data_IF_114374062162
#
_entry.id   IF_114374062162
#
_cell.length_a   1.000
_cell.length_b   1.000
_cell.length_c   1.000
_cell.angle_alpha   90.00
_cell.angle_beta   90.00
_cell.angle_gamma   90.00
#
_symmetry.space_group_name_H-M   'P 1'
#
loop_
_entity.id
_entity.type
_entity.pdbx_description
1 polymer ?
#
# COMPACT_ATOMS: atom_id res chain seq x y z
N UNK A 1 -11.31 24.51 13.82
CA UNK A 1 -12.72 23.44 12.62
C UNK A 1 -12.22 22.45 13.28
N UNK A 2 -13.99 21.55 13.45
CA UNK A 2 -13.75 19.94 13.98
C UNK A 2 -13.16 19.12 12.87
N UNK A 3 -12.73 18.42 12.87
CA UNK A 3 -11.89 17.38 11.73
C UNK A 3 -13.38 16.54 10.96
N UNK A 4 -13.86 16.83 9.83
CA UNK A 4 -14.76 15.57 9.30
C UNK A 4 -14.72 14.68 9.95
N UNK A 5 -13.43 13.83 10.30
CA UNK A 5 -13.37 13.15 11.21
C UNK A 5 -13.92 12.62 12.62
N UNK A 6 -13.81 13.85 12.97
CA UNK A 6 -14.57 13.92 14.59
C UNK A 6 -16.18 13.96 14.67
N UNK A 7 -16.88 14.60 13.34
CA UNK A 7 -18.11 15.21 13.39
C UNK A 7 -19.28 14.13 12.48
N UNK A 8 -19.65 13.27 13.52
CA UNK A 8 -20.80 11.98 12.76
C UNK A 8 -21.73 12.52 12.23
N UNK A 9 -22.24 13.69 12.10
CA UNK A 9 -23.45 14.36 11.31
C UNK A 9 -22.76 14.95 10.15
N UNK A 10 -21.51 15.18 9.97
CA UNK A 10 -21.33 15.69 8.87
C UNK A 10 -20.56 14.70 7.73
N UNK A 11 -20.33 13.72 8.56
CA UNK A 11 -19.73 11.92 7.78
C UNK A 11 -20.59 12.12 7.44
N UNK A 12 -22.15 11.84 7.68
CA UNK A 12 -23.19 10.95 7.07
C UNK A 12 -24.00 11.60 5.75
N UNK A 13 -23.51 13.23 5.76
CA UNK A 13 -24.03 14.12 4.61
C UNK A 13 -22.49 13.86 3.78
N UNK A 14 -21.22 13.88 4.07
CA UNK A 14 -20.33 14.03 3.18
C UNK A 14 -19.85 12.79 2.66
N UNK A 15 -19.81 11.89 3.50
CA UNK A 15 -19.16 10.53 2.63
C UNK A 15 -19.94 9.82 1.27
N UNK A 16 -21.32 9.82 1.01
CA UNK A 16 -22.10 10.02 0.08
C UNK A 16 -21.87 10.72 -1.15
N UNK A 17 -21.85 11.99 -0.97
CA UNK A 17 -21.01 13.13 -1.70
C UNK A 17 -20.04 12.57 -2.27
N UNK A 18 -18.80 12.79 -1.17
CA UNK A 18 -17.25 12.11 -1.46
C UNK A 18 -17.21 11.09 -2.87
N UNK A 19 -18.13 9.91 -2.04
CA UNK A 19 -18.29 9.06 -3.11
C UNK A 19 -18.93 8.61 -4.37
N UNK A 20 -20.18 9.77 -4.50
CA UNK A 20 -20.63 10.02 -5.92
C UNK A 20 -19.65 10.62 -7.14
N UNK A 21 -18.61 11.68 -5.94
CA UNK A 21 -17.83 12.55 -6.47
C UNK A 21 -16.86 11.26 -7.30
N UNK A 22 -16.45 10.86 -6.71
CA UNK A 22 -15.39 9.92 -7.10
C UNK A 22 -14.55 10.18 -8.12
N UNK A 23 -13.23 11.20 -7.65
CA UNK A 23 -12.48 11.57 -8.34
C UNK A 23 -11.24 11.87 -8.18
N UNK A 24 -10.35 11.60 -8.96
CA UNK A 24 -8.80 12.28 -8.35
C UNK A 24 -8.56 13.11 -7.82
N UNK A 25 -7.30 13.40 -6.93
CA UNK A 25 -7.13 14.74 -6.46
C UNK A 25 -5.48 14.33 -6.04
N UNK A 26 -5.03 15.64 -6.00
CA UNK A 26 -3.08 15.42 -5.35
C UNK A 26 -3.43 16.03 -4.06
N UNK A 27 -2.62 15.79 -2.76
CA UNK A 27 -2.27 16.51 -1.98
C UNK A 27 -0.76 16.13 -1.37
N UNK A 28 -0.53 16.64 -0.38
CA UNK A 28 1.00 16.32 -0.42
C UNK A 28 1.14 15.84 0.67
N UNK A 29 2.14 14.77 0.26
CA UNK A 29 2.33 13.94 1.31
C UNK A 29 3.21 14.63 2.89
N UNK A 30 2.48 13.99 3.80
CA UNK A 30 2.59 14.46 5.09
C UNK A 30 3.91 14.27 5.88
N UNK A 31 4.73 13.21 5.38
CA UNK A 31 5.79 13.27 5.72
C UNK A 31 6.72 13.51 4.68
N UNK A 32 6.78 13.65 3.36
CA UNK A 32 7.96 14.04 2.33
C UNK A 32 7.77 15.24 1.43
N UNK A 33 5.99 15.91 1.86
CA UNK A 33 5.91 16.79 1.20
C UNK A 33 5.61 17.01 -0.57
N UNK A 34 6.31 15.86 -1.04
CA UNK A 34 5.69 15.48 -2.35
C UNK A 34 4.53 15.28 -2.87
N UNK A 35 3.89 15.46 -4.27
CA UNK A 35 2.68 15.59 -4.28
C UNK A 35 2.06 13.89 -4.35
N UNK A 36 0.93 13.74 -3.57
CA UNK A 36 0.26 12.25 -3.92
C UNK A 36 -0.68 12.25 -4.68
N UNK A 37 -0.98 11.76 -5.59
CA UNK A 37 -2.19 11.10 -6.14
C UNK A 37 -2.83 10.09 -5.67
N UNK A 38 -3.97 10.51 -5.77
CA UNK A 38 -5.14 9.53 -4.67
C UNK A 38 -6.86 9.60 -5.10
N UNK A 39 -7.19 8.75 -5.05
CA UNK A 39 -8.88 8.81 -5.11
C UNK A 39 -9.21 9.53 -3.96
N UNK A 40 -10.32 10.60 -4.46
CA UNK A 40 -11.01 11.39 -2.75
C UNK A 40 -11.71 10.67 -2.28
N UNK A 41 -12.34 9.49 -2.80
CA UNK A 41 -13.12 8.94 -1.36
C UNK A 41 -12.53 7.13 -1.50
N UNK A 42 -11.77 6.64 -2.33
CA UNK A 42 -11.30 5.12 -1.59
C UNK A 42 -9.86 5.43 -0.98
N UNK A 43 -9.20 6.50 -1.36
CA UNK A 43 -8.16 6.47 -0.27
C UNK A 43 -8.33 7.71 0.94
N UNK A 44 -9.61 8.13 1.06
CA UNK A 44 -10.13 9.17 1.80
C UNK A 44 -8.87 9.39 3.20
N UNK A 45 -8.58 8.11 3.71
CA UNK A 45 -7.96 8.08 4.89
C UNK A 45 -6.75 9.14 4.74
N UNK A 46 -5.71 8.97 3.81
CA UNK A 46 -4.75 9.97 4.07
C UNK A 46 -4.59 11.31 4.15
N UNK A 47 -6.02 11.88 3.47
CA UNK A 47 -6.53 13.34 3.74
C UNK A 47 -7.00 13.28 4.96
N UNK A 48 -8.10 12.60 5.81
CA UNK A 48 -8.78 12.68 6.56
C UNK A 48 -7.71 12.02 7.96
N UNK A 49 -7.24 11.34 8.22
CA UNK A 49 -6.53 10.99 9.59
C UNK A 49 -5.00 11.68 9.21
N UNK A 50 -4.84 12.62 7.91
CA UNK A 50 -3.12 13.19 7.47
C UNK A 50 -1.98 12.09 8.07
N UNK A 51 -1.54 12.94 8.89
CA UNK A 51 -0.14 12.20 9.43
C UNK A 51 -0.22 11.17 10.07
N UNK A 52 -1.16 11.59 10.61
CA UNK A 52 -1.45 10.04 11.75
C UNK A 52 -2.35 9.08 11.48
N UNK A 53 -2.28 8.65 10.04
CA UNK A 53 -3.13 7.66 9.79
C UNK A 53 -2.14 5.99 9.61
N UNK A 54 -0.90 6.32 9.42
CA UNK A 54 0.44 5.61 9.24
C UNK A 54 1.53 6.29 10.41
N UNK A 55 1.52 6.64 11.49
CA UNK A 55 1.90 7.18 11.95
C UNK A 55 3.29 6.35 12.58
N UNK A 56 2.96 5.47 13.36
CA UNK A 56 3.90 4.53 14.20
C UNK A 56 4.55 3.90 12.95
N UNK A 57 4.15 3.16 11.66
CA UNK A 57 5.03 2.52 10.83
C UNK A 57 5.91 4.00 10.10
N UNK A 58 5.72 4.80 9.79
CA UNK A 58 6.27 5.73 9.10
C UNK A 58 7.45 6.63 10.44
N UNK A 59 7.16 5.96 11.51
CA UNK A 59 8.28 6.60 12.57
C UNK A 59 9.15 5.38 12.66
N UNK A 60 8.62 4.04 13.04
CA UNK A 60 9.57 2.90 12.56
C UNK A 60 10.55 2.86 11.16
N UNK A 61 9.81 3.13 10.22
CA UNK A 61 10.44 3.45 9.03
C UNK A 61 11.82 4.33 9.05
N UNK A 62 11.52 5.91 9.56
CA UNK A 62 13.00 6.55 9.61
C UNK A 62 14.05 6.29 10.80
N UNK A 63 13.73 5.27 11.81
CA UNK A 63 14.64 4.76 12.75
C UNK A 63 15.14 3.53 12.62
N UNK A 64 14.84 2.64 11.43
CA UNK A 64 15.19 1.29 11.04
C UNK A 64 15.58 1.43 9.35
N UNK A 65 15.71 2.85 8.59
CA UNK A 65 16.44 2.89 7.84
C UNK A 65 17.72 3.22 7.78
N UNK A 66 19.08 3.29 7.09
CA UNK A 66 19.98 4.05 6.89
C UNK A 66 20.44 4.36 5.53
N UNK A 67 20.81 5.77 5.26
CA UNK A 67 21.29 5.87 4.01
C UNK A 67 22.02 5.40 3.11
N UNK A 68 21.62 4.80 2.42
CA UNK A 68 22.68 3.61 1.25
C UNK A 68 21.71 2.01 1.19
N UNK A 69 20.83 2.42 2.16
CA UNK A 69 20.38 0.76 2.32
C UNK A 69 19.80 0.01 0.96
N UNK A 70 19.27 -0.81 0.68
CA UNK A 70 18.56 -1.70 0.17
C UNK A 70 17.17 -1.85 0.73
N UNK A 71 15.78 -1.66 0.70
CA UNK A 71 14.53 -1.01 1.14
C UNK A 71 14.00 -2.68 0.17
N UNK A 72 12.97 -3.07 0.54
CA UNK A 72 11.93 -3.49 -0.38
C UNK A 72 10.87 -3.98 0.64
N UNK A 73 9.68 -3.38 -0.18
CA UNK A 73 8.06 -3.13 0.25
C UNK A 73 7.59 -4.22 -0.68
N UNK A 74 6.73 -5.05 0.14
CA UNK A 74 5.39 -6.13 -0.57
C UNK A 74 4.47 -5.45 -0.08
N UNK A 75 3.70 -5.72 -1.16
CA UNK A 75 2.66 -4.32 -0.91
C UNK A 75 2.43 -3.07 -1.19
N UNK A 76 2.68 -2.41 -2.31
CA UNK A 76 3.01 -1.50 -2.76
C UNK A 76 1.94 -0.01 -2.34
N UNK A 77 0.62 -0.99 -2.29
CA UNK A 77 -0.60 -0.36 -2.83
C UNK A 77 -0.40 1.09 -3.40
N UNK A 78 -0.67 2.24 -2.95
CA UNK A 78 -1.06 3.55 -3.82
C UNK A 78 0.62 4.20 -3.40
N UNK A 79 1.73 3.30 -3.32
CA UNK A 79 2.96 4.03 -3.15
C UNK A 79 2.89 5.33 -2.04
N UNK A 80 2.04 5.29 -0.93
CA UNK A 80 2.41 6.32 0.19
C UNK A 80 3.78 5.80 0.89
N UNK A 81 3.91 4.87 1.10
CA UNK A 81 4.92 4.35 2.27
C UNK A 81 6.07 4.47 0.94
N UNK A 82 5.96 4.02 -0.31
CA UNK A 82 7.48 3.80 -1.38
C UNK A 82 7.72 5.26 -1.33
N UNK A 83 7.21 6.18 -0.84
CA UNK A 83 7.70 7.49 -1.00
C UNK A 83 8.46 8.12 0.08
N UNK A 84 8.01 7.65 1.10
CA UNK A 84 8.73 7.77 2.75
C UNK A 84 10.42 6.75 1.97
N UNK A 85 9.95 5.55 2.02
CA UNK A 85 11.34 4.43 1.98
C UNK A 85 12.02 5.32 0.62
N UNK A 86 12.10 5.74 -0.04
CA UNK A 86 12.97 6.22 -1.11
C UNK A 86 13.56 7.39 -0.42
N UNK A 87 12.85 8.08 0.23
CA UNK A 87 13.46 9.67 0.82
C UNK A 87 14.17 9.08 2.28
N UNK A 88 13.64 7.91 2.76
CA UNK A 88 14.85 7.40 3.75
C UNK A 88 16.38 7.03 3.50
N UNK A 89 16.12 5.64 2.07
CA UNK A 89 17.39 5.49 1.97
C UNK A 89 18.11 5.93 0.81
N UNK A 90 17.82 7.14 0.58
CA UNK A 90 19.23 8.07 0.20
C UNK A 90 19.75 8.33 -0.28
N UNK A 91 20.88 7.68 -0.88
CA UNK A 91 21.63 6.95 -2.40
C UNK A 91 21.65 5.30 -2.12
N UNK A 92 20.51 4.92 -1.49
CA UNK A 92 20.08 3.43 -1.46
C UNK A 92 19.25 3.18 -2.53
N UNK A 93 18.43 2.03 -2.58
CA UNK A 93 16.86 1.72 -3.55
C UNK A 93 16.21 1.13 -3.03
N UNK A 94 14.94 1.35 -3.27
CA UNK A 94 13.84 0.95 -2.74
C UNK A 94 13.32 -0.17 -4.11
N UNK A 95 13.15 -1.49 -3.60
CA UNK A 95 12.26 -1.99 -4.37
C UNK A 95 10.89 -2.39 -4.07
N UNK A 96 9.44 -2.22 -4.75
CA UNK A 96 8.67 -2.19 -4.55
C UNK A 96 7.58 -3.36 -5.41
N UNK A 97 6.86 -4.34 -4.75
CA UNK A 97 5.72 -5.44 -5.13
C UNK A 97 4.52 -5.22 -4.92
N UNK A 98 3.56 -4.93 -6.35
CA UNK A 98 2.05 -4.26 -6.09
C UNK A 98 1.74 -5.34 -7.30
N UNK A 99 1.38 -6.29 -7.20
CA UNK A 99 -0.07 -6.76 -8.03
C UNK A 99 -1.19 -6.05 -8.17
N UNK A 100 -1.79 -5.33 -7.35
CA UNK A 100 -3.05 -5.09 -7.64
C UNK A 100 -3.44 -4.34 -8.99
N UNK A 101 -3.99 -4.54 -9.63
CA UNK A 101 -4.20 -3.68 -10.95
C UNK A 101 -4.92 -2.70 -10.61
N UNK A 102 -6.20 -2.21 -9.80
CA UNK A 102 -6.45 -0.72 -9.03
C UNK A 102 -5.64 -0.05 -8.44
N UNK A 103 -4.43 -0.83 -8.29
CA UNK A 103 -3.81 0.37 -7.25
C UNK A 103 -2.15 0.74 -8.08
N UNK A 104 -1.84 0.07 -9.02
CA UNK A 104 -0.46 0.13 -9.80
C UNK A 104 -1.08 1.81 -10.65
N UNK A 105 -2.16 2.11 -11.13
CA UNK A 105 -2.21 3.63 -11.72
C UNK A 105 -1.55 4.37 -10.61
N UNK A 106 -2.29 4.47 -9.58
CA UNK A 106 -1.84 5.65 -8.37
C UNK A 106 -0.39 5.34 -8.13
N UNK A 107 0.16 3.66 -7.63
CA UNK A 107 1.86 3.97 -7.52
C UNK A 107 2.48 4.12 -8.27
N UNK A 108 2.29 4.04 -9.74
CA UNK A 108 3.25 4.84 -10.66
C UNK A 108 3.33 5.95 -11.15
N UNK A 109 2.33 6.44 -10.71
CA UNK A 109 2.00 7.91 -10.76
C UNK A 109 2.79 8.84 -9.50
N UNK A 110 2.78 8.54 -8.25
CA UNK A 110 3.53 8.69 -7.09
C UNK A 110 4.62 8.36 -7.07
N UNK A 111 5.43 7.12 -7.31
CA UNK A 111 6.33 7.38 -7.66
C UNK A 111 7.45 7.72 -8.39
N UNK A 112 6.73 8.24 -9.76
CA UNK A 112 7.20 9.06 -11.05
C UNK A 112 8.29 10.19 -10.49
N UNK A 113 9.90 10.19 -11.10
CA UNK A 113 10.60 11.19 -10.68
C UNK A 113 11.34 10.54 -9.40
N UNK A 114 10.60 9.17 -8.99
CA UNK A 114 11.70 8.61 -7.85
C UNK A 114 13.02 7.69 -8.32
N UNK A 115 14.12 8.27 -8.96
CA UNK A 115 14.92 7.23 -9.61
C UNK A 115 15.49 5.96 -8.82
N UNK A 116 15.96 6.48 -7.59
CA UNK A 116 15.67 4.93 -6.83
C UNK A 116 14.92 4.51 -6.11
N UNK A 117 13.52 4.02 -7.16
CA UNK A 117 12.48 3.06 -7.08
C UNK A 117 12.26 2.55 -8.10
N UNK A 118 12.12 1.05 -7.71
CA UNK A 118 11.91 -0.29 -8.99
C UNK A 118 10.64 -0.59 -8.71
N UNK A 119 9.69 -0.50 -9.41
CA UNK A 119 8.31 -0.95 -8.97
C UNK A 119 8.43 -2.43 -9.93
N UNK A 120 8.05 -3.66 -9.24
CA UNK A 120 8.05 -5.00 -9.74
C UNK A 120 6.06 -5.15 -9.57
N UNK A 121 5.18 -5.66 -10.78
CA UNK A 121 3.96 -5.28 -11.23
C UNK A 121 3.95 -6.61 -10.70
N UNK A 122 4.29 -7.67 -9.50
CA UNK A 122 3.98 -8.85 -9.04
C UNK A 122 3.69 -9.41 -7.35
N UNK A 123 3.04 -10.36 -7.17
CA UNK A 123 2.95 -10.77 -6.04
C UNK A 123 4.12 -11.02 -5.12
N UNK A 124 4.51 -11.49 -3.74
CA UNK A 124 5.61 -12.30 -3.09
C UNK A 124 4.74 -13.55 -2.38
N UNK A 125 5.95 -14.53 -3.24
CA UNK A 125 5.38 -15.57 -1.85
C UNK A 125 6.67 -16.93 -1.92
N UNK A 126 6.60 -17.77 -1.41
CA UNK A 126 7.50 -18.86 -0.87
C UNK A 126 7.98 -19.12 -2.30
N UNK A 127 7.60 -19.36 -3.36
CA UNK A 127 7.80 -19.93 -4.76
C UNK A 127 7.29 -19.22 -5.79
N UNK A 128 7.81 -19.20 -6.97
CA UNK A 128 7.45 -18.82 -8.52
C UNK A 128 5.88 -19.00 -8.82
N UNK A 129 5.08 -18.87 -8.72
CA UNK A 129 3.89 -19.12 -9.00
C UNK A 129 2.56 -18.68 -9.92
N UNK A 130 1.96 -18.84 -10.49
CA UNK A 130 0.74 -17.97 -11.09
C UNK A 130 -0.88 -18.23 -10.02
N UNK A 131 -0.86 -17.22 -9.13
CA UNK A 131 -2.16 -17.01 -8.53
C UNK A 131 -2.83 -15.98 -8.58
N UNK A 132 -4.55 -16.60 -8.26
CA UNK A 132 -5.98 -15.85 -8.18
C UNK A 132 -5.49 -14.48 -6.87
N UNK A 133 -5.75 -13.84 -7.85
CA UNK A 133 -5.66 -12.37 -7.05
C UNK A 133 -6.80 -11.91 -6.54
N UNK A 134 -7.41 -11.79 -5.52
CA UNK A 134 -8.41 -11.17 -5.17
C UNK A 134 -8.48 -9.43 -5.10
N UNK A 135 -9.19 -8.70 -5.67
CA UNK A 135 -9.32 -7.55 -5.38
C UNK A 135 -10.08 -6.55 -5.22
N UNK A 136 -10.79 -5.97 -4.73
CA UNK A 136 -11.94 -5.48 -3.73
C UNK A 136 -12.05 -3.76 -4.10
N UNK A 137 -13.10 -3.28 -4.80
CA UNK A 137 -13.44 -2.09 -5.27
C UNK A 137 -13.54 -0.79 -4.72
N UNK A 138 -13.53 -1.09 -3.48
CA UNK A 138 -14.06 -0.23 -2.20
C UNK A 138 -12.44 1.09 -2.27
N UNK A 139 -11.35 0.34 -2.11
CA UNK A 139 -10.17 1.29 -1.61
C UNK A 139 -8.96 0.79 -1.68
N UNK A 140 -8.91 -0.59 -2.32
CA UNK A 140 -7.67 -1.05 -3.04
C UNK A 140 -7.15 -2.00 -1.48
N UNK A 141 -6.81 -1.42 -0.59
CA UNK A 141 -6.83 -1.82 0.59
C UNK A 141 -6.32 -3.39 1.13
N UNK A 142 -7.48 -3.80 0.55
CA UNK A 142 -7.69 -5.06 1.54
C UNK A 142 -7.56 -6.39 0.15
N UNK A 143 -6.89 -6.15 -0.81
CA UNK A 143 -6.22 -6.81 -1.92
C UNK A 143 -5.80 -8.06 -1.59
N UNK A 144 -5.98 -9.75 -1.99
CA UNK A 144 -5.30 -10.70 -1.10
C UNK A 144 -5.45 -12.04 -2.07
N UNK A 145 -4.32 -12.39 -1.97
CA UNK A 145 -4.08 -14.15 -2.26
C UNK A 145 -5.15 -14.96 -1.61
N UNK A 146 -5.78 -14.44 -0.08
CA UNK A 146 -6.42 -15.46 0.69
C UNK A 146 -7.61 -14.97 0.17
N UNK A 147 -8.35 -16.56 -0.20
CA UNK A 147 -9.88 -15.95 -0.64
C UNK A 147 -10.63 -15.91 0.87
N UNK A 148 -11.53 -15.06 0.35
CA UNK A 148 -12.38 -15.03 1.94
C UNK A 148 -11.61 -14.37 3.11
N UNK A 149 -10.21 -13.47 2.66
CA UNK A 149 -9.67 -12.63 3.74
C UNK A 149 -10.61 -11.81 4.55
N UNK A 150 -10.51 -11.20 5.50
CA UNK A 150 -11.43 -11.09 6.59
C UNK A 150 -11.37 -9.54 6.44
N UNK A 151 -10.73 -9.07 5.81
CA UNK A 151 -10.53 -7.36 5.25
C UNK A 151 -11.21 -7.75 3.63
N UNK A 152 -11.80 -8.51 3.19
CA UNK A 152 -12.09 -7.98 1.90
C UNK A 152 -13.64 -8.26 2.49
N UNK A 153 -14.18 -8.65 3.56
CA UNK A 153 -15.51 -8.74 4.08
C UNK A 153 -16.13 -7.19 4.97
N UNK A 154 -14.68 -7.02 5.51
CA UNK A 154 -14.90 -5.70 6.95
C UNK A 154 -15.72 -4.76 6.86
N UNK A 155 -15.27 -4.67 5.31
CA UNK A 155 -15.89 -3.37 4.61
C UNK A 155 -17.06 -2.88 4.59
N UNK A 156 -17.70 -4.28 4.29
CA UNK A 156 -19.43 -4.29 3.92
C UNK A 156 -19.89 -4.06 5.31
N UNK A 157 -19.33 -4.52 6.45
CA UNK A 157 -19.97 -4.33 7.48
C UNK A 157 -19.70 -2.86 8.08
N UNK A 158 -18.95 -2.64 8.19
CA UNK A 158 -18.75 -0.73 8.54
C UNK A 158 -19.13 0.04 7.59
N UNK A 159 -19.86 -0.14 6.24
CA UNK A 159 -20.07 0.81 5.92
C UNK A 159 -21.37 0.79 5.04
N UNK A 160 -22.51 -0.34 6.42
CA UNK A 160 -23.73 0.30 6.53
C UNK A 160 -24.32 -0.20 5.00
N UNK A 161 -24.27 -0.06 3.94
CA UNK A 161 -25.12 -0.27 2.82
C UNK A 161 -24.25 -0.15 1.55
N UNK A 162 -22.97 -0.92 1.97
CA UNK A 162 -22.08 -0.78 -0.17
C UNK A 162 -22.07 -2.48 -0.04
N UNK A 163 -22.35 -2.65 -1.03
CA UNK A 163 -22.10 -3.74 -1.89
C UNK A 163 -20.36 -3.71 -2.38
N UNK A 164 -19.47 -4.34 -1.75
CA UNK A 164 -17.51 -4.63 -2.21
C UNK A 164 -17.89 -5.41 -3.06
N UNK A 165 -17.24 -4.54 -4.30
CA UNK A 165 -17.54 -5.89 -5.76
C UNK A 165 -15.88 -6.57 -5.18
N UNK A 166 -15.84 -7.35 -5.32
CA UNK A 166 -14.75 -8.67 -5.53
C UNK A 166 -14.60 -9.20 -6.83
N UNK A 167 -13.08 -9.02 -7.39
CA UNK A 167 -12.97 -9.29 -8.80
C UNK A 167 -11.98 -9.89 -9.03
N UNK A 168 -11.45 -11.06 -9.73
CA UNK A 168 -10.60 -11.81 -9.32
C UNK A 168 -9.46 -12.18 -11.16
N UNK A 169 -8.38 -11.62 -10.59
CA UNK A 169 -7.49 -11.93 -11.82
C UNK A 169 -6.55 -13.17 -11.57
N UNK A 170 -5.86 -13.57 -12.12
CA UNK A 170 -4.86 -14.54 -12.20
C UNK A 170 -3.20 -13.25 -12.22
N UNK A 171 -2.20 -13.34 -11.23
CA UNK A 171 -1.09 -12.50 -11.18
C UNK A 171 0.00 -13.09 -10.89
N UNK A 172 1.33 -13.18 -11.60
CA UNK A 172 2.56 -13.78 -11.38
C UNK A 172 2.96 -13.35 -10.02
N UNK A 173 3.19 -14.61 -9.19
CA UNK A 173 3.95 -14.83 -7.82
C UNK A 173 5.50 -14.55 -8.32
N UNK A 174 6.31 -14.31 -6.98
CA UNK A 174 8.18 -13.96 -7.34
C UNK A 174 8.84 -14.48 -6.14
N UNK A 175 9.31 -14.77 -5.63
CA UNK A 175 10.44 -15.09 -4.79
C UNK A 175 10.97 -13.94 -4.45
N UNK A 176 11.22 -12.92 -3.49
CA UNK A 176 11.95 -11.46 -3.24
C UNK A 176 13.17 -11.86 -3.55
N UNK A 177 14.23 -12.86 -3.34
CA UNK A 177 15.62 -13.21 -3.42
C UNK A 177 15.95 -13.24 -4.72
N UNK A 178 14.61 -13.68 -5.78
CA UNK A 178 14.78 -13.76 -7.25
C UNK A 178 14.99 -12.50 -8.02
N UNK A 179 14.34 -11.23 -7.52
CA UNK A 179 14.08 -10.19 -8.26
C UNK A 179 15.07 -8.90 -7.20
N UNK A 180 15.35 -9.47 -5.92
CA UNK A 180 16.43 -8.85 -5.30
C UNK A 180 17.87 -9.38 -5.17
N UNK A 181 19.05 -9.62 -5.86
CA UNK A 181 19.48 -10.35 -5.71
C UNK A 181 20.74 -10.37 -4.43
N UNK A 182 20.90 -8.86 -4.49
CA UNK A 182 21.21 -7.97 -2.99
C UNK A 182 20.60 -8.22 -2.12
N UNK A 183 21.35 -9.03 -0.95
CA UNK A 183 20.46 -8.67 0.03
C UNK A 183 20.03 -7.93 0.71
N UNK A 184 18.49 -7.59 1.03
CA UNK A 184 18.35 -5.94 1.27
C UNK A 184 18.31 -6.07 3.12
N UNK A 185 18.54 -4.61 3.49
CA UNK A 185 18.75 -4.65 5.01
C UNK A 185 17.13 -4.30 5.24
N UNK A 186 16.06 -3.84 4.98
CA UNK A 186 15.03 -3.65 5.28
C UNK A 186 14.20 -4.02 4.54
N UNK A 187 13.18 -4.68 5.10
CA UNK A 187 11.79 -5.42 4.42
C UNK A 187 10.49 -4.95 5.04
N UNK A 188 9.49 -4.36 4.46
CA UNK A 188 8.12 -4.24 4.43
C UNK A 188 7.29 -5.10 4.43
N UNK A 189 6.67 -6.08 4.26
CA UNK A 189 5.45 -7.03 4.20
C UNK A 189 3.90 -6.50 4.95
N UNK A 190 3.27 -6.25 3.61
CA UNK A 190 1.89 -5.75 4.06
C UNK A 190 0.80 -6.32 3.08
N UNK A 191 0.21 -7.37 2.85
CA UNK A 191 -0.03 -8.87 1.57
C UNK A 191 -1.41 -8.84 2.01
N UNK A 192 -1.97 -8.33 2.97
CA UNK A 192 -3.22 -8.88 3.67
C UNK A 192 -3.77 -10.27 3.69
N UNK A 193 -2.76 -10.84 5.05
CA UNK A 193 -3.06 -11.94 4.91
C UNK A 193 -2.38 -13.53 4.21
N UNK A 194 -1.43 -12.76 4.04
CA UNK A 194 -0.13 -13.62 2.84
C UNK A 194 1.21 -13.08 3.56
N UNK A 195 1.14 -13.15 4.44
CA UNK A 195 2.78 -12.30 5.24
C UNK A 195 3.80 -13.47 5.16
N UNK A 196 3.32 -14.86 5.58
CA UNK A 196 3.51 -16.01 5.95
C UNK A 196 4.19 -16.49 5.22
N UNK A 197 3.57 -16.33 3.70
CA UNK A 197 4.00 -16.88 2.34
C UNK A 197 5.47 -15.87 1.77
N UNK A 198 5.41 -14.65 2.47
CA UNK A 198 6.40 -13.56 1.87
C UNK A 198 7.62 -14.07 2.98
N UNK A 199 7.44 -14.30 4.15
CA UNK A 199 8.04 -14.17 5.40
C UNK A 199 9.51 -15.81 4.89
N UNK A 200 8.92 -16.69 4.54
CA UNK A 200 9.70 -17.67 4.01
C UNK A 200 11.23 -17.85 3.38
N UNK A 201 10.88 -16.67 1.86
CA UNK A 201 12.12 -16.39 1.60
C UNK A 201 12.93 -15.42 2.03
N UNK A 202 13.15 -14.45 2.81
CA UNK A 202 14.52 -13.76 3.19
C UNK A 202 15.00 -13.76 4.29
N UNK A 203 16.28 -14.37 3.83
CA UNK A 203 17.02 -14.29 4.61
C UNK A 203 18.42 -13.52 5.43
N UNK A 204 17.94 -12.93 6.71
CA UNK A 204 18.67 -11.83 7.26
C UNK A 204 18.46 -10.58 6.98
N UNK A 205 17.44 -9.89 7.72
CA UNK A 205 17.48 -8.54 7.27
C UNK A 205 16.29 -8.27 8.16
N UNK A 206 15.95 -6.77 8.54
CA UNK A 206 15.43 -5.89 9.49
C UNK A 206 13.82 -5.76 8.74
N UNK A 207 13.35 -6.46 9.40
CA UNK A 207 11.48 -6.91 8.87
C UNK A 207 10.41 -6.22 9.58
N UNK A 208 9.45 -5.57 8.59
CA UNK A 208 8.51 -4.67 9.53
C UNK A 208 7.09 -5.46 9.05
N UNK A 209 6.19 -5.93 9.59
CA UNK A 209 4.43 -6.14 9.02
C UNK A 209 3.53 -5.37 9.91
#
# INVERSE_FOLDING_TARGET
MTSLYENKILRSIALPVLKAVNRDIRIRHHWTGRPVKLNLFAHKGYWYHGRNREKEEMEAIRLLIDDGDIAVEVGGHIGYISMLLSQAVGRGSVIVFEPGSNNLPYLRANIAGLDNVRLIEKGCGSQAEDLVFYEESLTGQNNSFVPDFQGLQSNAAHAGTVDVDVTSSVVQVVRVDQEVPDAPSFVKIDVEGFELAVLRAPRTCKILI
#
